data_IF_212811210476
#
_entry.id   IF_212811210476
#
_cell.length_a   1.000
_cell.length_b   1.000
_cell.length_c   1.000
_cell.angle_alpha   90.00
_cell.angle_beta   90.00
_cell.angle_gamma   90.00
#
_symmetry.space_group_name_H-M   'P 1'
#
loop_
_entity.id
_entity.type
_entity.pdbx_description
1 polymer ?
#
# COMPACT_ATOMS: atom_id res chain seq x y z
N UNK A 1 -9.52 -1.00 -7.03
CA UNK A 1 -8.22 -0.25 -6.07
C UNK A 1 -9.34 0.74 -5.66
N UNK A 2 -9.00 0.93 -3.63
CA UNK A 2 -9.77 1.22 -2.85
C UNK A 2 -9.05 1.08 -1.44
N UNK A 3 -9.50 2.27 -0.55
CA UNK A 3 -8.85 1.53 0.88
C UNK A 3 -9.29 0.25 1.66
N UNK A 4 -8.72 -0.13 2.39
CA UNK A 4 -9.03 -1.29 3.35
C UNK A 4 -10.32 -1.38 3.96
N UNK A 5 -11.36 -1.79 3.20
CA UNK A 5 -12.71 -2.05 3.54
C UNK A 5 -13.31 -3.55 3.44
N UNK A 6 -13.11 -4.34 4.26
CA UNK A 6 -13.44 -5.66 4.06
C UNK A 6 -14.24 -6.14 3.27
N UNK A 7 -15.63 -5.41 3.75
CA UNK A 7 -16.83 -5.58 2.54
C UNK A 7 -16.87 -5.22 1.58
N UNK A 8 -16.00 -4.58 1.26
CA UNK A 8 -16.36 -4.15 -0.29
C UNK A 8 -14.97 -5.30 -0.98
N UNK A 9 -14.12 -5.68 -0.27
CA UNK A 9 -13.24 -6.75 -0.85
C UNK A 9 -13.83 -7.86 -1.18
N UNK A 10 -14.47 -8.33 -0.31
CA UNK A 10 -15.69 -9.69 0.00
C UNK A 10 -17.11 -9.30 -1.08
N UNK A 11 -17.43 -8.51 -1.23
CA UNK A 11 -18.33 -8.03 -2.19
C UNK A 11 -17.76 -7.91 -4.18
N UNK A 12 -16.57 -7.29 -3.92
CA UNK A 12 -15.78 -7.62 -5.02
C UNK A 12 -15.29 -8.88 -5.65
N UNK A 13 -14.73 -9.88 -4.64
CA UNK A 13 -14.14 -11.41 -5.06
C UNK A 13 -15.80 -11.75 -5.49
N UNK A 14 -16.99 -11.83 -4.72
CA UNK A 14 -18.01 -12.59 -4.89
C UNK A 14 -18.48 -11.95 -6.46
N UNK A 15 -18.84 -10.85 -6.95
CA UNK A 15 -19.36 -10.26 -7.97
C UNK A 15 -18.54 -10.27 -9.31
N UNK A 16 -17.32 -10.43 -9.15
CA UNK A 16 -16.68 -9.94 -10.51
C UNK A 16 -15.37 -11.08 -9.99
N UNK A 17 -15.77 -12.13 -10.98
CA UNK A 17 -14.30 -13.48 -10.69
C UNK A 17 -13.64 -12.33 -12.34
N UNK A 18 -12.48 -12.54 -11.74
CA UNK A 18 -11.25 -12.38 -12.10
C UNK A 18 -10.69 -11.64 -12.10
N UNK A 19 -11.33 -10.50 -11.51
CA UNK A 19 -10.91 -8.99 -10.93
C UNK A 19 -9.55 -9.00 -9.91
N UNK A 20 -8.56 -7.86 -10.05
CA UNK A 20 -7.79 -8.18 -9.57
C UNK A 20 -8.05 -7.07 -8.28
N UNK A 21 -8.22 -7.00 -7.08
CA UNK A 21 -8.41 -5.89 -6.20
C UNK A 21 -7.02 -5.62 -5.60
N UNK A 22 -7.27 -4.11 -5.73
CA UNK A 22 -5.41 -3.70 -4.88
C UNK A 22 -5.79 -2.60 -3.70
N UNK A 23 -5.16 -2.54 -2.69
CA UNK A 23 -4.99 -1.56 -1.76
C UNK A 23 -4.40 -0.21 -1.81
N UNK A 24 -5.08 1.10 -2.23
CA UNK A 24 -4.17 2.34 -2.32
C UNK A 24 -3.03 2.07 -1.07
N UNK A 25 -1.88 2.50 -2.22
CA UNK A 25 -0.77 2.60 -1.18
C UNK A 25 -1.07 3.97 -0.43
N UNK A 26 -1.29 5.06 -0.75
CA UNK A 26 -1.19 6.50 -0.21
C UNK A 26 -1.86 6.19 1.27
N UNK A 27 -3.11 5.44 0.86
CA UNK A 27 -4.15 4.93 2.26
C UNK A 27 -2.70 3.85 3.25
N UNK A 28 -2.46 3.13 2.61
CA UNK A 28 -1.60 1.84 3.41
C UNK A 28 -0.52 2.99 4.23
N UNK A 29 -0.02 3.79 3.28
CA UNK A 29 1.51 4.72 3.72
C UNK A 29 0.47 5.57 4.86
N UNK A 30 -0.43 6.44 4.71
CA UNK A 30 -0.89 6.87 5.84
C UNK A 30 -0.90 6.10 7.14
N UNK A 31 -1.78 4.93 6.82
CA UNK A 31 -2.14 3.85 8.23
C UNK A 31 -0.63 3.59 8.61
N UNK A 32 0.00 3.48 7.97
CA UNK A 32 1.54 2.90 8.34
C UNK A 32 2.09 3.96 9.31
N UNK A 33 2.58 5.38 8.81
CA UNK A 33 2.70 6.34 9.95
C UNK A 33 1.77 6.67 10.90
N UNK A 34 0.67 6.36 10.94
CA UNK A 34 -0.29 6.33 12.22
C UNK A 34 0.16 5.38 13.20
N UNK A 35 0.67 4.11 12.76
CA UNK A 35 1.12 3.29 13.80
C UNK A 35 2.96 3.60 14.14
N UNK A 36 3.76 4.41 13.00
CA UNK A 36 5.23 4.48 13.70
C UNK A 36 5.01 5.92 14.30
N UNK A 37 5.85 5.63 15.33
CA UNK A 37 6.78 6.06 16.79
C UNK A 37 7.48 7.56 15.39
N UNK A 38 6.86 8.73 15.98
CA UNK A 38 7.50 9.86 15.34
C UNK A 38 9.26 10.23 15.24
N UNK A 39 10.11 9.50 16.10
CA UNK A 39 11.28 9.33 15.46
C UNK A 39 11.14 8.51 14.59
N UNK A 40 10.95 7.71 14.30
CA UNK A 40 11.09 6.31 12.68
C UNK A 40 10.43 7.07 11.29
N UNK A 41 9.15 7.80 11.60
CA UNK A 41 8.24 8.20 10.30
C UNK A 41 9.18 8.77 8.73
N UNK A 42 10.16 9.21 9.27
CA UNK A 42 10.81 9.63 7.85
C UNK A 42 11.31 8.70 7.55
N UNK A 43 12.21 7.53 8.46
CA UNK A 43 12.69 6.46 7.99
C UNK A 43 12.04 5.24 7.19
N UNK A 44 11.07 5.20 7.89
CA UNK A 44 9.63 4.35 7.64
C UNK A 44 9.18 4.71 6.22
N UNK A 45 8.70 6.11 6.01
CA UNK A 45 8.24 6.75 4.92
C UNK A 45 9.20 6.37 3.73
N UNK A 46 10.33 6.68 3.75
CA UNK A 46 11.58 6.00 2.60
C UNK A 46 11.43 4.52 2.35
N UNK A 47 11.65 4.07 3.67
CA UNK A 47 12.12 2.39 3.16
C UNK A 47 10.35 1.74 2.71
N UNK A 48 9.14 2.22 2.97
CA UNK A 48 8.20 2.24 2.41
C UNK A 48 7.60 2.41 0.91
N UNK A 49 8.49 3.71 0.61
CA UNK A 49 8.40 3.97 -0.51
C UNK A 49 8.65 2.81 -1.68
N UNK A 50 10.17 2.50 -0.89
CA UNK A 50 11.07 1.56 -1.87
C UNK A 50 10.12 0.50 -2.58
N UNK A 51 9.68 -0.09 -1.26
CA UNK A 51 8.45 -1.33 -0.98
C UNK A 51 8.24 -0.86 -2.49
N UNK A 52 7.12 0.14 -2.50
CA UNK A 52 5.73 0.81 -3.11
C UNK A 52 6.49 0.51 -4.79
N UNK A 53 7.67 1.19 -4.79
CA UNK A 53 8.32 1.78 -6.08
C UNK A 53 9.10 -0.01 -6.82
N UNK A 54 9.88 -0.63 -6.11
CA UNK A 54 9.79 -1.97 -6.59
C UNK A 54 9.61 -2.61 -7.87
N UNK A 55 10.55 -2.75 -8.91
CA UNK A 55 10.64 -3.12 -10.67
C UNK A 55 9.79 -4.52 -10.09
N UNK A 56 9.89 -5.27 -9.60
CA UNK A 56 9.26 -6.47 -9.68
C UNK A 56 8.87 -6.93 -8.01
N UNK A 57 8.73 -8.30 -7.36
CA UNK A 57 7.50 -8.44 -6.10
C UNK A 57 8.99 -9.44 -5.63
N UNK A 58 10.07 -9.85 -6.75
CA UNK A 58 11.36 -10.15 -5.65
C UNK A 58 12.36 -9.22 -5.53
N UNK A 59 12.26 -8.15 -5.48
CA UNK A 59 13.00 -6.92 -5.38
C UNK A 59 11.89 -6.19 -3.68
N UNK A 60 10.82 -6.26 -4.27
CA UNK A 60 10.04 -5.95 -3.20
C UNK A 60 9.96 -6.64 -1.61
N UNK A 61 9.74 -7.93 -2.07
CA UNK A 61 9.91 -8.69 -0.68
C UNK A 61 11.47 -8.59 -0.48
N UNK A 62 12.50 -8.43 -1.05
CA UNK A 62 13.66 -7.67 -0.40
C UNK A 62 13.74 -6.67 0.20
N UNK A 63 13.31 -5.24 -0.36
CA UNK A 63 12.54 -4.53 0.88
C UNK A 63 11.95 -4.84 1.97
N UNK A 64 10.80 -5.26 1.80
CA UNK A 64 9.93 -5.64 3.30
C UNK A 64 11.10 -6.56 3.95
N UNK A 65 11.66 -7.43 3.70
CA UNK A 65 12.64 -8.66 4.28
C UNK A 65 13.21 -7.19 5.08
N UNK A 66 14.16 -6.77 4.74
CA UNK A 66 15.16 -5.14 5.42
C UNK A 66 14.78 -4.11 6.08
N UNK A 67 13.10 -3.93 5.52
CA UNK A 67 11.98 -2.83 6.43
C UNK A 67 11.95 -4.05 8.02
N UNK A 68 10.72 -4.99 7.85
CA UNK A 68 11.00 -5.99 8.96
C UNK A 68 12.64 -5.93 10.13
N UNK A 69 13.37 -6.37 9.54
CA UNK A 69 14.64 -7.07 10.29
C UNK A 69 14.77 -5.31 11.05
N UNK A 70 14.74 -4.11 10.08
CA UNK A 70 15.04 -2.91 10.77
C UNK A 70 14.07 -2.38 11.77
N UNK A 71 13.12 -2.58 11.71
CA UNK A 71 11.63 -2.49 13.12
C UNK A 71 11.18 -3.14 14.07
N UNK A 72 11.22 -4.46 13.46
CA UNK A 72 10.71 -4.93 14.18
C UNK A 72 10.64 -5.28 16.08
N UNK A 73 11.36 -5.02 16.28
CA UNK A 73 11.82 -4.46 17.38
C UNK A 73 10.92 -3.08 18.23
N UNK A 74 11.36 -1.88 17.22
CA UNK A 74 11.39 -0.78 17.73
C UNK A 74 10.12 0.25 17.23
N UNK A 75 9.25 -0.68 16.30
CA UNK A 75 7.80 0.06 15.87
C UNK A 75 6.97 -1.74 15.38
N UNK A 76 6.78 -2.52 15.92
CA UNK A 76 5.88 -4.03 15.67
C UNK A 76 5.01 -3.77 15.25
N UNK A 77 4.01 -2.91 15.37
CA UNK A 77 2.85 -2.12 14.87
C UNK A 77 2.70 -1.67 13.35
N UNK A 78 4.24 -1.05 13.51
CA UNK A 78 4.21 -0.34 12.05
C UNK A 78 4.43 -1.60 10.89
N UNK A 79 5.24 -2.76 11.64
CA UNK A 79 5.57 -3.71 10.81
C UNK A 79 4.41 -4.65 10.43
N UNK A 80 3.56 -5.01 11.23
CA UNK A 80 2.15 -5.64 11.34
C UNK A 80 1.41 -5.21 10.51
N UNK A 81 1.27 -3.35 10.58
CA UNK A 81 0.52 -2.42 9.10
C UNK A 81 0.98 -3.29 8.02
N UNK A 82 2.32 -3.23 7.77
CA UNK A 82 2.78 -3.38 6.54
C UNK A 82 2.52 -4.37 5.55
N UNK A 83 2.89 -5.59 6.97
CA UNK A 83 2.78 -7.38 6.06
C UNK A 83 1.50 -7.20 5.73
N UNK A 84 0.61 -7.25 6.34
CA UNK A 84 -0.64 -7.41 6.35
C UNK A 84 -1.33 -6.45 4.74
N UNK A 85 -0.85 -4.89 4.93
CA UNK A 85 -1.09 -4.86 3.61
C UNK A 85 -0.13 -4.83 2.54
N UNK A 86 0.53 -5.67 2.26
CA UNK A 86 2.32 -5.70 1.39
C UNK A 86 1.16 -6.25 0.06
N UNK A 87 0.86 -7.91 0.11
CA UNK A 87 0.07 -8.24 -1.10
C UNK A 87 -0.76 -7.83 -1.79
N UNK A 88 -1.54 -6.75 -0.96
CA UNK A 88 -2.90 -6.41 -1.36
C UNK A 88 -2.62 -4.76 -2.31
N UNK A 89 -1.39 -4.47 -1.50
CA UNK A 89 -0.82 -3.15 -2.16
C UNK A 89 0.37 -3.29 -3.11
N UNK A 90 0.48 -4.46 -3.35
CA UNK A 90 2.00 -4.46 -4.79
C UNK A 90 0.76 -5.65 -5.65
N UNK A 91 -0.42 -5.97 -5.70
CA UNK A 91 -1.06 -6.34 -6.64
C UNK A 91 -0.84 -5.51 -8.55
N UNK A 92 -0.75 -4.20 -8.19
CA UNK A 92 -0.57 -3.38 -9.19
C UNK A 92 0.93 -3.91 -10.09
N UNK A 93 1.70 -4.63 -9.40
CA UNK A 93 3.22 -4.94 -10.07
C UNK A 93 3.04 -5.83 -11.40
N UNK A 94 2.04 -6.88 -11.66
CA UNK A 94 1.35 -7.47 -12.44
C UNK A 94 1.08 -6.28 -13.89
N UNK A 95 0.64 -5.36 -13.87
CA UNK A 95 0.39 -4.22 -14.66
C UNK A 95 1.70 -3.62 -15.23
N UNK A 96 1.78 -3.70 -16.58
CA UNK A 96 3.16 -2.84 -17.78
C UNK A 96 3.09 -1.26 -16.38
N UNK A 97 4.75 -0.87 -16.51
CA UNK A 97 4.53 -0.44 -15.88
C UNK A 97 4.24 0.90 -16.14
N UNK A 98 4.19 1.74 -17.51
CA UNK A 98 3.27 2.66 -17.56
C UNK A 98 1.75 2.87 -16.97
N UNK A 99 1.57 1.89 -16.11
CA UNK A 99 0.28 2.42 -15.42
C UNK A 99 0.60 1.99 -14.56
N UNK A 100 0.81 1.50 -13.91
CA UNK A 100 1.50 1.35 -11.86
C UNK A 100 1.65 2.83 -11.62
N UNK A 101 2.33 3.40 -11.63
CA UNK A 101 2.01 5.14 -11.23
C UNK A 101 1.09 5.57 -11.07
N UNK A 102 -0.01 5.17 -12.37
CA UNK A 102 -1.30 6.21 -11.61
C UNK A 102 -2.41 5.53 -10.72
N UNK A 103 -2.28 3.88 -11.26
CA UNK A 103 -2.80 3.23 -10.58
C UNK A 103 -3.05 2.57 -9.14
N UNK A 104 -1.52 3.03 -8.65
CA UNK A 104 -1.19 2.55 -7.52
C UNK A 104 -1.50 2.68 -6.25
N UNK A 105 -2.72 4.26 -6.66
CA UNK A 105 -3.47 5.57 -5.92
C UNK A 105 -4.91 5.62 -6.26
N UNK A 106 -5.62 6.08 -5.26
CA UNK A 106 -7.07 6.53 -5.56
C UNK A 106 -6.93 8.23 -5.98
N UNK A 107 -5.89 9.09 -6.04
CA UNK A 107 -5.43 10.10 -5.90
C UNK A 107 -6.75 10.95 -7.20
N UNK A 108 -6.53 10.53 -8.00
CA UNK A 108 -7.52 11.00 -9.48
C UNK A 108 -9.10 10.87 -8.66
N UNK A 109 -9.35 10.11 -8.27
CA UNK A 109 -10.86 9.85 -7.33
C UNK A 109 -10.85 11.33 -6.38
N UNK A 110 -10.13 11.05 -5.38
CA UNK A 110 -10.17 11.99 -4.55
C UNK A 110 -10.06 13.53 -4.69
N UNK A 111 -8.97 13.65 -5.83
CA UNK A 111 -9.00 15.04 -6.20
C UNK A 111 -10.77 15.09 -7.00
N UNK A 112 -11.01 14.53 -7.29
CA UNK A 112 -12.45 14.64 -8.33
C UNK A 112 -13.42 14.97 -6.77
N UNK A 113 -13.99 13.89 -6.17
CA UNK A 113 -14.25 14.13 -4.68
C UNK A 113 -14.16 15.78 -3.86
N UNK A 114 -13.11 16.18 -3.83
CA UNK A 114 -12.41 17.53 -3.27
C UNK A 114 -13.48 18.75 -4.07
N UNK A 115 -13.43 18.37 -5.47
CA UNK A 115 -13.75 19.73 -6.25
C UNK A 115 -15.17 19.90 -6.54
N UNK A 116 -16.07 18.45 -6.10
CA UNK A 116 -17.21 18.39 -5.62
C UNK A 116 -17.89 18.88 -4.89
N UNK A 117 -16.76 18.51 -3.37
CA UNK A 117 -17.77 19.27 -2.54
C UNK A 117 -17.35 20.89 -1.98
N UNK A 118 -16.56 21.18 -2.96
CA UNK A 118 -16.75 22.79 -2.95
C UNK A 118 -17.66 23.54 -3.60
#
# INVERSE_FOLDING_TARGET
>A
ISDSHAGLVEAARKQFQGVAWQRCQVHLMRNLLGHTPSRHRAEVAALAKRIFQAHDIAEARTHLAAFVTRFAKSAPQTVACLEEGFEDALSVIVLPEKYRKRLRTTNMQERLNEEIRR
#
